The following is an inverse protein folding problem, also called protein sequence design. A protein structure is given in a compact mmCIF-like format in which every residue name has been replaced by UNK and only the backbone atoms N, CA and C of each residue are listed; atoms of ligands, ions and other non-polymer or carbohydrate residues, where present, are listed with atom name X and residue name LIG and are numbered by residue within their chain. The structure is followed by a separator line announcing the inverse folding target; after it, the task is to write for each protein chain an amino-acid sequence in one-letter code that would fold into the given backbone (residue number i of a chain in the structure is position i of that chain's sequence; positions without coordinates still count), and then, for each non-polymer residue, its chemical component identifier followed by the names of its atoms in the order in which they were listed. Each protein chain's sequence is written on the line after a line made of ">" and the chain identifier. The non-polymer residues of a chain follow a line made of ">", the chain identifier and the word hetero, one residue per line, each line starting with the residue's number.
data_IF_205499420846
#
_entry.id   IF_205499420846
#
_cell.length_a   1.000
_cell.length_b   1.000
_cell.length_c   1.000
_cell.angle_alpha   90.00
_cell.angle_beta   90.00
_cell.angle_gamma   90.00
#
_symmetry.space_group_name_H-M   'P 1'
#
loop_
_entity.id
_entity.type
_entity.pdbx_description
1 polymer ?
#
# COMPACT_ATOMS: atom_id res chain seq x y z
N UNK A 1 5.00 0.00 -1.54
CA UNK A 1 6.42 -1.37 -1.18
C UNK A 1 7.49 -0.32 -1.04
N UNK A 2 8.33 -0.51 -0.06
CA UNK A 2 9.92 0.39 -0.17
C UNK A 2 10.36 0.29 -0.81
N UNK A 3 10.73 -0.61 -1.65
CA UNK A 3 11.77 -0.64 -3.30
C UNK A 3 12.99 -0.78 -3.31
N UNK A 4 13.23 -1.56 -1.84
CA UNK A 4 15.09 -1.54 -1.37
C UNK A 4 15.09 -2.97 -1.58
N UNK A 5 14.81 -3.89 -2.23
CA UNK A 5 15.01 -5.30 -2.21
C UNK A 5 15.63 -5.59 -3.55
N UNK A 6 14.70 -5.26 -4.47
CA UNK A 6 15.28 -5.95 -6.57
C UNK A 6 16.77 -5.41 -6.36
N UNK A 7 17.02 -4.27 -5.80
CA UNK A 7 18.63 -3.91 -6.60
C UNK A 7 19.38 -3.60 -5.13
N UNK A 8 19.16 -4.10 -4.34
CA UNK A 8 19.63 -4.16 -2.41
C UNK A 8 21.22 -4.74 -3.24
N UNK A 9 22.29 -4.17 -2.74
CA UNK A 9 23.70 -4.73 -2.45
C UNK A 9 23.74 -6.19 -2.08
N UNK A 10 23.24 -6.76 -1.17
CA UNK A 10 23.10 -8.13 -0.65
C UNK A 10 22.18 -9.03 -1.60
N UNK A 11 21.13 -8.35 -2.97
CA UNK A 11 20.49 -9.48 -3.46
C UNK A 11 21.83 -9.92 -4.78
N UNK A 12 21.68 -11.18 -4.76
CA UNK A 12 22.94 -11.72 -5.33
C UNK A 12 22.17 -11.84 -7.00
N UNK A 13 21.08 -11.51 -7.47
CA UNK A 13 20.08 -11.67 -9.18
C UNK A 13 19.39 -10.21 -8.77
N UNK A 14 20.36 -9.15 -9.03
CA UNK A 14 19.74 -7.74 -9.21
C UNK A 14 18.54 -7.87 -10.00
N UNK A 15 18.10 -6.96 -9.85
CA UNK A 15 16.49 -6.72 -10.56
C UNK A 15 15.16 -8.06 -10.32
N UNK A 16 15.84 -9.08 -9.69
CA UNK A 16 14.65 -9.96 -9.95
C UNK A 16 14.44 -10.06 -7.90
N UNK A 17 12.72 -10.27 -7.70
CA UNK A 17 12.55 -11.02 -6.30
C UNK A 17 12.18 -11.99 -6.63
N UNK A 18 11.92 -13.11 -5.69
CA UNK A 18 11.07 -14.24 -5.60
C UNK A 18 10.75 -14.51 -4.53
N UNK A 19 9.15 -15.26 -4.62
CA UNK A 19 8.41 -15.55 -3.08
C UNK A 19 8.61 -16.86 -2.32
N UNK A 20 8.91 -17.59 -3.08
CA UNK A 20 9.22 -19.15 -2.92
C UNK A 20 10.78 -19.80 -3.59
N UNK A 21 11.18 -21.36 -3.20
CA UNK A 21 12.30 -21.45 -3.29
C UNK A 21 12.58 -21.97 -4.85
N UNK A 22 13.53 -21.55 -5.94
CA UNK A 22 13.12 -21.92 -7.17
C UNK A 22 12.12 -21.36 -8.08
N UNK A 23 11.80 -20.14 -7.41
CA UNK A 23 9.85 -19.39 -8.00
C UNK A 23 11.07 -18.23 -9.47
N UNK A 24 9.79 -18.30 -10.00
CA UNK A 24 10.18 -17.35 -10.96
C UNK A 24 9.85 -15.48 -10.34
N UNK A 25 10.70 -15.18 -11.15
CA UNK A 25 10.49 -13.17 -11.09
C UNK A 25 8.96 -12.71 -10.49
N UNK A 26 8.96 -12.79 -9.87
CA UNK A 26 7.33 -11.57 -9.20
C UNK A 26 8.05 -10.07 -9.19
N UNK A 27 9.26 -9.65 -9.63
CA UNK A 27 8.93 -7.89 -9.40
C UNK A 27 8.84 -7.30 -10.65
N UNK A 28 9.28 -8.08 -11.83
CA UNK A 28 9.14 -7.22 -13.35
C UNK A 28 7.72 -6.94 -13.49
N UNK A 29 7.37 -5.58 -13.96
CA UNK A 29 5.95 -5.16 -14.26
C UNK A 29 5.37 -4.47 -12.90
N UNK A 30 5.81 -5.16 -12.03
CA UNK A 30 5.21 -4.97 -10.33
C UNK A 30 5.07 -3.49 -10.50
N UNK A 31 3.78 -2.25 -10.25
CA UNK A 31 3.66 -0.73 -10.37
C UNK A 31 4.47 -0.15 -9.09
N UNK A 32 5.22 0.97 -9.44
CA UNK A 32 5.65 1.41 -8.42
C UNK A 32 5.04 2.92 -7.94
N UNK A 33 3.88 3.53 -7.67
CA UNK A 33 2.82 4.35 -6.82
C UNK A 33 3.38 4.65 -6.10
N UNK A 34 3.58 4.06 -4.91
CA UNK A 34 4.26 4.39 -3.52
C UNK A 34 5.38 3.45 -3.07
N UNK A 35 6.89 4.53 -3.40
CA UNK A 35 8.19 3.70 -2.74
C UNK A 35 8.91 4.90 -1.90
N UNK A 36 9.64 3.68 -1.19
CA UNK A 36 10.83 4.47 0.19
C UNK A 36 9.89 5.74 0.77
N UNK A 37 10.19 6.53 1.64
CA UNK A 37 9.19 7.56 1.98
C UNK A 37 7.97 8.04 2.00
N UNK A 38 7.76 7.55 0.47
CA UNK A 38 5.94 7.47 0.44
C UNK A 38 5.22 6.69 0.96
N UNK A 39 5.35 5.51 1.38
CA UNK A 39 5.17 4.52 2.12
C UNK A 39 4.77 4.84 3.78
N UNK A 40 3.41 5.46 3.82
CA UNK A 40 3.27 6.12 5.28
C UNK A 40 1.98 5.58 5.52
N UNK A 41 1.39 5.49 6.46
CA UNK A 41 0.16 5.61 7.27
C UNK A 41 -0.93 6.70 6.13
N UNK A 42 -0.09 7.83 6.40
CA UNK A 42 -0.70 9.14 5.98
C UNK A 42 -1.01 8.80 4.46
N UNK A 43 -0.41 8.21 3.61
CA UNK A 43 -0.18 7.97 2.23
C UNK A 43 -1.73 6.83 1.82
N UNK A 44 -1.13 5.88 2.46
CA UNK A 44 -2.28 4.57 2.63
C UNK A 44 -3.55 4.92 2.76
N UNK A 45 -3.79 5.84 4.00
CA UNK A 45 -5.57 6.39 4.43
C UNK A 45 -5.94 7.01 2.87
N UNK A 46 -5.11 8.26 2.65
CA UNK A 46 -5.13 9.06 1.32
C UNK A 46 -5.68 8.78 0.28
N UNK A 47 -5.06 6.80 -0.11
CA UNK A 47 -5.54 6.31 -1.01
C UNK A 47 -6.68 5.47 -0.94
N UNK A 48 -6.87 4.97 -0.05
CA UNK A 48 -8.35 4.29 0.46
C UNK A 48 -9.41 5.04 0.76
N UNK A 49 -9.13 6.31 0.84
CA UNK A 49 -10.42 7.82 0.84
C UNK A 49 -10.43 8.31 -0.36
N UNK A 50 -9.57 7.67 -1.22
CA UNK A 50 -9.67 8.61 -2.41
C UNK A 50 -9.13 10.12 -2.50
N UNK A 51 -8.43 10.42 -1.66
CA UNK A 51 -8.11 11.89 -1.70
C UNK A 51 -7.14 12.40 -2.54
N UNK A 52 -7.41 12.39 -3.76
CA UNK A 52 -6.29 12.74 -4.86
C UNK A 52 -5.33 14.37 -4.73
N UNK A 53 -6.19 15.36 -3.98
CA UNK A 53 -5.50 16.45 -4.29
C UNK A 53 -4.48 16.49 -3.00
N UNK A 54 -4.57 16.00 -1.36
CA UNK A 54 -3.63 15.19 -0.78
C UNK A 54 -2.28 14.26 -1.44
N UNK A 55 -2.35 13.05 -2.40
CA UNK A 55 -1.92 12.94 -3.13
C UNK A 55 -0.75 13.68 -4.52
N UNK A 56 -1.40 14.51 -4.26
CA UNK A 56 -0.78 15.33 -5.77
C UNK A 56 0.73 15.85 -5.54
N UNK A 57 1.61 15.28 -6.43
CA UNK A 57 2.76 14.87 -6.13
C UNK A 57 3.50 14.47 -5.23
N UNK A 58 2.85 13.42 -4.90
CA UNK A 58 3.28 12.30 -3.74
C UNK A 58 3.34 10.46 -4.71
N UNK A 59 4.61 10.48 -4.89
CA UNK A 59 4.88 8.62 -5.58
C UNK A 59 3.70 9.17 -7.72
N UNK A 60 3.12 8.12 -7.43
CA UNK A 60 2.38 8.42 -8.80
C UNK A 60 1.28 9.58 -8.62
N UNK A 61 0.34 9.59 -7.44
CA UNK A 61 -0.63 10.28 -7.05
C UNK A 61 -1.96 9.09 -7.35
N UNK A 62 -1.73 8.32 -7.63
CA UNK A 62 -3.16 7.26 -7.75
C UNK A 62 -3.99 7.26 -6.22
N UNK A 63 -4.74 7.15 -6.35
CA UNK A 63 -5.48 6.89 -5.58
C UNK A 63 -6.86 6.04 -5.56
N UNK A 64 -7.57 5.48 -4.76
CA UNK A 64 -8.80 4.64 -5.15
C UNK A 64 -10.02 5.78 -5.74
N UNK A 65 -10.71 5.42 -7.02
CA UNK A 65 -11.45 6.34 -7.47
C UNK A 65 -12.80 5.39 -7.46
N UNK A 66 -12.69 4.60 -6.77
CA UNK A 66 -13.96 2.97 -6.59
C UNK A 66 -15.20 4.04 -6.00
N UNK A 67 -16.24 3.76 -6.68
CA UNK A 67 -17.76 3.97 -6.41
C UNK A 67 -18.58 2.62 -5.43
N UNK A 68 -19.98 2.99 -5.49
CA UNK A 68 -21.21 1.75 -4.84
C UNK A 68 -21.26 0.85 -5.02
N UNK A 69 -20.70 0.42 -6.38
CA UNK A 69 -20.56 -1.34 -7.67
C UNK A 69 -19.57 -2.06 -7.28
N UNK A 70 -18.14 -1.14 -7.01
CA UNK A 70 -17.20 -1.47 -7.08
C UNK A 70 -16.91 -2.37 -6.04
N UNK A 71 -15.85 -3.80 -6.47
CA UNK A 71 -15.34 -4.45 -5.19
C UNK A 71 -13.86 -3.90 -5.16
N UNK A 72 -13.60 -3.71 -3.87
CA UNK A 72 -12.12 -3.00 -3.13
C UNK A 72 -11.28 -4.17 -2.27
N UNK A 73 -10.25 -4.54 -3.10
CA UNK A 73 -9.32 -6.05 -2.28
C UNK A 73 -8.19 -4.94 -1.86
N UNK A 74 -7.64 -5.02 -0.59
CA UNK A 74 -6.55 -4.52 -0.13
C UNK A 74 -5.92 -5.62 0.63
N UNK A 75 -4.59 -5.74 0.11
CA UNK A 75 -3.72 -6.99 0.86
C UNK A 75 -2.46 -5.78 1.82
N UNK A 76 -2.35 -6.11 2.76
CA UNK A 76 -1.04 -5.74 3.55
C UNK A 76 -0.72 -7.03 4.57
N UNK A 77 1.21 -6.42 4.43
CA UNK A 77 1.77 -7.29 4.66
C UNK A 77 2.92 -6.82 5.13
N UNK A 78 3.06 -6.75 6.39
CA UNK A 78 4.83 -6.62 7.37
C UNK A 78 4.66 -6.77 8.48
N UNK A 79 4.87 -6.57 9.43
CA UNK A 79 5.13 -6.81 10.94
C UNK A 79 3.98 -6.17 11.95
N UNK A 80 3.66 -6.58 12.75
CA UNK A 80 2.68 -5.67 13.65
C UNK A 80 2.32 -5.91 15.11
N UNK A 81 1.44 -5.66 15.64
CA UNK A 81 1.53 -5.65 16.94
C UNK A 81 0.15 -5.04 17.59
N UNK A 82 -0.17 -5.74 18.65
CA UNK A 82 -1.71 -5.47 19.11
C UNK A 82 -1.83 -4.21 18.72
N UNK A 83 -3.11 -4.06 18.31
CA UNK A 83 -3.78 -2.78 17.54
C UNK A 83 -2.93 -2.17 16.71
N UNK A 84 -2.09 -2.42 15.91
CA UNK A 84 -1.25 -1.63 14.84
C UNK A 84 -0.71 -3.07 13.79
N UNK A 85 -0.64 -1.79 12.43
CA UNK A 85 0.30 -2.51 11.09
C UNK A 85 1.95 -1.44 11.62
N UNK A 86 2.78 -2.22 11.53
CA UNK A 86 3.70 -1.32 10.78
C UNK A 86 4.04 -0.90 9.45
N UNK A 87 4.67 0.48 9.16
CA UNK A 87 5.37 0.53 8.11
C UNK A 87 6.42 1.25 8.11
N UNK A 88 6.90 1.09 6.82
CA UNK A 88 8.85 1.29 6.93
C UNK A 88 9.25 2.66 7.57
N UNK A 89 8.41 3.87 8.08
CA UNK A 89 8.67 4.34 8.79
C UNK A 89 6.93 4.96 9.69
N UNK A 90 7.05 4.62 11.06
CA UNK A 90 5.52 4.79 11.50
C UNK A 90 4.76 3.60 11.66
N UNK A 91 3.50 3.80 12.56
CA UNK A 91 2.44 3.05 12.46
C UNK A 91 1.22 3.40 12.32
N UNK A 92 0.52 2.37 11.48
CA UNK A 92 -1.00 2.57 11.30
C UNK A 92 -2.20 1.77 12.49
N UNK A 93 -2.45 2.69 13.58
CA UNK A 93 -3.32 2.35 14.67
C UNK A 93 -4.72 1.51 13.89
N UNK A 94 -5.07 0.92 14.43
CA UNK A 94 -6.23 -0.26 14.13
C UNK A 94 -7.59 0.99 14.40
N UNK A 95 -7.12 1.76 15.18
CA UNK A 95 -8.38 2.91 15.19
C UNK A 95 -8.65 3.48 14.04
N UNK A 96 -7.46 4.01 13.43
CA UNK A 96 -7.08 5.02 12.57
C UNK A 96 -7.90 4.10 11.16
N UNK A 97 -7.34 2.96 11.10
CA UNK A 97 -8.28 2.17 9.93
C UNK A 97 -9.51 1.84 10.20
N UNK A 98 -9.85 1.54 11.38
CA UNK A 98 -11.38 1.37 11.06
C UNK A 98 -12.47 2.70 10.89
N UNK A 99 -11.64 4.23 11.42
CA UNK A 99 -12.42 5.57 11.15
C UNK A 99 -12.24 5.43 9.46
N UNK A 100 -11.63 5.19 9.12
CA UNK A 100 -10.95 5.14 7.40
C UNK A 100 -12.26 4.07 6.77
N UNK A 101 -12.29 3.15 7.48
CA UNK A 101 -13.39 1.83 6.47
C UNK A 101 -14.64 2.22 6.96
N UNK A 102 -14.74 2.93 8.16
CA UNK A 102 -16.35 3.54 8.20
C UNK A 102 -16.94 4.93 7.37
N UNK A 103 -15.55 5.52 7.31
CA UNK A 103 -15.71 6.69 5.79
C UNK A 103 -15.59 6.37 4.89
N UNK A 104 -15.08 5.25 4.14
CA UNK A 104 -15.35 4.51 3.21
C UNK A 104 -16.54 3.88 2.49
N UNK A 105 -17.10 3.77 4.28
CA UNK A 105 -18.45 2.87 3.82
C UNK A 105 -19.80 3.85 3.91
N UNK A 106 -19.30 4.73 4.55
CA UNK A 106 -20.74 6.23 4.46
C UNK A 106 -20.69 6.85 3.14
N UNK A 107 -19.63 6.90 2.42
CA UNK A 107 -19.18 7.33 0.87
C UNK A 107 -20.01 6.47 0.34
N UNK A 108 -20.26 5.55 0.29
CA UNK A 108 -20.53 4.44 -0.57
C UNK A 108 -19.03 4.15 -1.73
N UNK A 109 -18.02 4.36 -1.23
CA UNK A 109 -16.56 3.76 -1.73
C UNK A 109 -16.21 2.23 -2.32
N UNK A 110 -17.10 1.29 -2.10
CA UNK A 110 -17.33 -0.19 -2.29
C UNK A 110 -18.89 -0.62 -2.12
N UNK A 111 -18.65 -1.69 -2.92
CA UNK A 111 -19.65 -2.85 -2.55
C UNK A 111 -19.57 -3.71 -1.69
N UNK A 112 -18.35 -4.37 -1.90
CA UNK A 112 -17.44 -5.45 -1.07
C UNK A 112 -16.35 -5.27 -0.94
#
# INVERSE_FOLDING_TARGET
>A
MYDDIANNPQNPTKGVIINHPNGKDVYHGVPKDYTGNNVTPKNFINVLLGNKEEMRGIGSGKVLESGPDDNVFVFFTDHGAVGLVAFPSGVLYAKDLNETIAKMHAQQKYKQ
#
